data_IF_362362392935
#
_entry.id   IF_362362392935
#
_cell.length_a   1.000
_cell.length_b   1.000
_cell.length_c   1.000
_cell.angle_alpha   90.00
_cell.angle_beta   90.00
_cell.angle_gamma   90.00
#
_symmetry.space_group_name_H-M   'P 1'
#
loop_
_entity.id
_entity.type
_entity.pdbx_description
1 polymer ?
#
# COMPACT_ATOMS: atom_id res chain seq x y z
N UNK A 1 -40.69 -1.12 49.76
CA UNK A 1 -39.57 -0.46 50.62
C UNK A 1 -39.15 0.74 49.84
N UNK A 2 -39.80 2.08 51.23
CA UNK A 2 -38.98 3.33 50.56
C UNK A 2 -37.68 3.36 51.05
N UNK A 3 -37.07 4.59 50.33
CA UNK A 3 -35.49 4.66 51.14
C UNK A 3 -35.57 6.12 50.35
N UNK A 4 -35.54 7.04 51.84
CA UNK A 4 -35.11 8.39 51.74
C UNK A 4 -34.10 8.28 51.96
N UNK A 5 -33.14 9.44 51.60
CA UNK A 5 -31.33 10.01 52.07
C UNK A 5 -31.25 11.62 51.40
N UNK A 6 -31.73 12.17 51.84
CA UNK A 6 -30.93 13.57 52.69
C UNK A 6 -30.28 14.91 51.64
N UNK A 7 -30.91 15.72 51.88
CA UNK A 7 -30.36 16.78 50.98
C UNK A 7 -29.31 17.53 51.91
N UNK A 8 -28.14 17.49 51.93
CA UNK A 8 -27.15 18.46 52.64
C UNK A 8 -27.32 19.99 51.97
N UNK A 9 -26.81 20.60 52.87
CA UNK A 9 -27.23 22.10 52.74
C UNK A 9 -25.97 22.57 52.73
N UNK A 10 -24.84 22.72 51.62
CA UNK A 10 -24.04 23.57 51.55
C UNK A 10 -23.98 25.08 51.52
N UNK A 11 -23.05 26.20 52.10
CA UNK A 11 -23.07 27.48 52.58
C UNK A 11 -22.85 28.35 51.08
N UNK A 12 -23.79 29.09 51.13
CA UNK A 12 -23.12 30.39 49.64
C UNK A 12 -21.87 31.07 50.31
N UNK A 13 -21.00 30.23 49.18
CA UNK A 13 -19.77 31.32 48.81
C UNK A 13 -19.69 32.42 47.57
N UNK A 14 -19.58 33.14 47.98
CA UNK A 14 -19.41 34.97 47.02
C UNK A 14 -18.38 34.53 46.60
N UNK A 15 -18.00 34.59 45.18
CA UNK A 15 -16.92 34.63 43.96
C UNK A 15 -17.03 36.11 44.34
N UNK A 16 -15.35 36.60 44.84
CA UNK A 16 -15.03 37.84 44.69
C UNK A 16 -14.71 38.17 43.27
N UNK A 17 -15.25 38.77 42.48
CA UNK A 17 -14.48 39.33 41.02
C UNK A 17 -13.83 40.40 41.40
N UNK A 18 -12.34 39.54 41.01
CA UNK A 18 -11.19 40.19 40.43
C UNK A 18 -11.45 40.36 38.87
N UNK A 19 -11.40 41.02 38.46
CA UNK A 19 -11.42 41.28 36.89
C UNK A 19 -10.07 41.23 36.59
N UNK A 20 -9.70 40.25 36.46
CA UNK A 20 -8.51 39.70 35.45
C UNK A 20 -9.47 40.31 34.15
N UNK A 21 -8.68 41.48 33.40
CA UNK A 21 -8.85 41.79 32.05
C UNK A 21 -7.44 41.05 31.12
N UNK A 22 -8.27 39.91 30.33
CA UNK A 22 -7.81 39.01 29.38
C UNK A 22 -6.96 40.43 28.39
N UNK A 23 -5.42 40.67 28.97
CA UNK A 23 -5.10 40.95 27.86
C UNK A 23 -4.71 40.20 26.51
N UNK A 24 -5.67 40.42 25.81
CA UNK A 24 -5.87 39.55 24.08
C UNK A 24 -4.47 40.56 24.06
N UNK A 25 -3.68 39.68 23.97
CA UNK A 25 -1.96 40.43 23.01
C UNK A 25 -2.68 39.98 21.69
N UNK A 26 -3.45 40.53 21.50
CA UNK A 26 -3.31 40.65 19.57
C UNK A 26 -1.97 40.78 18.66
N UNK A 27 -1.91 39.46 18.67
CA UNK A 27 -0.79 39.37 17.67
C UNK A 27 -0.69 39.82 16.55
N UNK A 28 -0.30 40.86 16.58
CA UNK A 28 -0.58 41.34 14.84
C UNK A 28 0.66 40.58 14.66
N UNK A 29 0.70 39.82 13.20
CA UNK A 29 1.74 39.38 12.18
C UNK A 29 1.83 37.57 13.21
N UNK A 30 1.36 37.11 14.23
CA UNK A 30 1.07 35.74 14.16
C UNK A 30 0.25 35.34 13.02
N UNK A 31 0.93 34.81 11.49
CA UNK A 31 -0.09 33.85 10.84
C UNK A 31 -0.16 32.42 11.22
N UNK A 32 -1.40 31.96 10.71
CA UNK A 32 -1.73 31.08 11.31
C UNK A 32 -0.87 29.49 10.81
N UNK A 33 -0.83 28.70 11.38
CA UNK A 33 -0.02 27.59 10.53
C UNK A 33 -0.35 27.08 9.93
N UNK A 34 0.52 26.69 8.91
CA UNK A 34 -0.20 25.87 7.45
C UNK A 34 -0.48 25.04 7.90
N UNK A 35 -2.03 24.13 7.70
CA UNK A 35 -2.72 22.89 7.79
C UNK A 35 -2.72 22.37 6.50
N UNK A 36 -2.54 20.74 6.94
CA UNK A 36 -3.27 19.68 6.48
C UNK A 36 -4.90 19.27 6.75
N UNK A 37 -5.89 19.10 5.67
CA UNK A 37 -6.81 18.34 6.87
C UNK A 37 -7.38 17.05 5.60
N UNK A 38 -7.91 16.28 6.73
CA UNK A 38 -8.10 15.10 6.06
C UNK A 38 -9.48 14.93 6.06
N UNK A 39 -9.88 14.22 4.93
CA UNK A 39 -11.11 14.05 4.51
C UNK A 39 -11.53 12.39 4.31
N UNK A 40 -12.63 11.72 4.78
CA UNK A 40 -12.69 10.38 4.26
C UNK A 40 -11.73 9.22 5.10
N UNK A 41 -11.22 9.86 6.29
CA UNK A 41 -10.51 8.83 7.46
C UNK A 41 -10.93 7.62 8.01
N UNK A 42 -10.20 6.83 7.59
CA UNK A 42 -10.29 5.35 8.79
C UNK A 42 -11.02 5.58 9.94
N UNK A 43 -10.60 6.69 10.36
CA UNK A 43 -10.03 7.01 12.25
C UNK A 43 -8.87 6.18 13.06
N UNK A 44 -7.93 5.76 12.38
CA UNK A 44 -6.95 5.25 12.61
C UNK A 44 -5.69 6.45 12.40
N UNK A 45 -4.79 6.31 13.14
CA UNK A 45 -3.41 7.14 12.55
C UNK A 45 -2.97 7.08 10.95
N UNK A 46 -2.55 8.60 10.99
CA UNK A 46 -2.26 8.97 9.90
C UNK A 46 -1.23 9.30 9.63
N UNK A 47 -0.48 8.39 8.91
CA UNK A 47 1.56 9.11 7.93
C UNK A 47 1.48 9.82 6.86
N UNK A 48 2.59 11.01 7.13
CA UNK A 48 2.08 12.01 5.58
C UNK A 48 3.89 11.66 5.28
N UNK A 49 3.88 11.66 4.31
CA UNK A 49 5.04 12.44 3.89
C UNK A 49 5.28 13.60 3.17
N UNK A 50 5.71 14.30 3.30
CA UNK A 50 6.08 15.70 2.84
C UNK A 50 7.30 16.43 2.22
N UNK A 51 6.83 16.78 0.92
CA UNK A 51 7.98 17.40 0.22
C UNK A 51 7.68 18.57 0.17
N UNK A 52 8.43 19.84 0.31
CA UNK A 52 8.31 21.20 0.60
C UNK A 52 9.59 22.14 0.60
N UNK A 53 9.65 23.39 1.21
CA UNK A 53 10.34 24.19 1.24
C UNK A 53 10.25 25.24 2.90
N UNK A 54 11.14 25.17 3.53
CA UNK A 54 11.00 25.96 5.38
C UNK A 54 11.95 26.89 4.92
N UNK A 55 12.48 27.68 5.90
CA UNK A 55 13.25 28.41 6.30
C UNK A 55 14.50 27.93 6.81
N UNK A 56 14.73 26.83 6.68
CA UNK A 56 15.75 25.94 7.15
C UNK A 56 16.58 25.40 5.45
N UNK A 57 15.68 25.07 4.22
CA UNK A 57 15.85 24.58 3.04
C UNK A 57 14.39 23.99 2.59
N UNK A 58 14.62 22.91 1.32
CA UNK A 58 14.26 22.28 0.91
C UNK A 58 14.22 20.96 1.71
N UNK A 59 13.15 20.06 1.97
CA UNK A 59 12.72 19.16 2.54
C UNK A 59 11.83 17.76 1.54
N UNK A 60 12.66 16.98 1.62
CA UNK A 60 12.25 15.58 1.11
C UNK A 60 11.52 14.40 1.91
N UNK A 61 10.12 14.07 1.55
CA UNK A 61 10.03 12.96 2.53
C UNK A 61 9.67 13.43 4.02
N UNK A 62 9.55 14.41 4.63
CA UNK A 62 9.35 14.89 6.19
C UNK A 62 8.47 14.07 6.61
N UNK A 63 8.62 13.27 7.70
CA UNK A 63 7.95 11.88 8.05
C UNK A 63 6.93 13.19 8.72
N UNK A 64 5.84 13.12 9.16
CA UNK A 64 4.60 13.59 9.86
C UNK A 64 3.33 12.26 10.97
N UNK A 65 3.44 12.63 11.59
CA UNK A 65 2.54 11.24 12.29
C UNK A 65 1.07 12.00 13.34
N UNK A 66 0.33 11.26 12.70
CA UNK A 66 -1.03 12.12 14.02
C UNK A 66 -1.94 11.38 13.90
N UNK A 67 -2.71 11.51 15.65
CA UNK A 67 -4.17 10.64 15.98
C UNK A 67 -4.71 11.44 15.33
N UNK A 68 -4.94 12.95 15.52
CA UNK A 68 -5.87 14.02 15.27
C UNK A 68 -6.43 14.60 13.90
N UNK A 69 -8.25 13.28 13.91
CA UNK A 69 -8.88 14.29 12.36
C UNK A 69 -9.31 15.62 13.38
N UNK A 70 -9.68 16.49 12.60
CA UNK A 70 -10.00 16.30 11.01
C UNK A 70 -8.55 16.95 10.75
N UNK A 71 -7.28 16.89 11.03
CA UNK A 71 -5.99 18.16 10.33
C UNK A 71 -5.19 18.05 11.40
N UNK A 72 -3.99 18.54 10.85
CA UNK A 72 -2.49 18.81 11.90
C UNK A 72 -2.11 20.37 11.06
N UNK A 73 -1.77 20.93 11.73
CA UNK A 73 -1.17 22.11 11.90
C UNK A 73 0.53 21.59 11.63
N UNK A 74 0.75 22.61 10.49
CA UNK A 74 2.80 22.15 10.46
C UNK A 74 3.19 23.75 11.09
N UNK A 75 4.25 23.07 11.86
CA UNK A 75 4.79 24.45 12.72
C UNK A 75 5.72 25.05 12.32
N UNK A 76 6.12 24.99 10.77
CA UNK A 76 6.80 25.94 9.89
C UNK A 76 5.68 26.17 8.72
N UNK A 77 6.16 27.31 8.55
CA UNK A 77 5.15 28.16 7.00
C UNK A 77 5.91 27.14 5.56
N UNK A 78 5.72 26.23 4.96
CA UNK A 78 5.70 25.98 3.65
C UNK A 78 5.20 26.66 2.78
N UNK A 79 7.03 26.72 2.05
CA UNK A 79 6.88 27.39 0.99
C UNK A 79 7.14 26.36 -0.32
N UNK A 80 6.01 26.65 -1.43
CA UNK A 80 6.40 25.79 -2.66
C UNK A 80 7.67 25.92 -3.07
N UNK A 81 8.45 24.66 -3.73
CA UNK A 81 9.04 24.60 -4.43
C UNK A 81 9.13 24.68 -5.52
N UNK A 82 10.33 24.93 -6.53
CA UNK A 82 10.13 25.46 -7.88
C UNK A 82 9.79 24.04 -8.69
N UNK A 83 9.45 22.71 -8.10
CA UNK A 83 9.16 21.28 -8.52
C UNK A 83 7.55 21.58 -8.26
N UNK A 84 6.80 22.14 -6.75
CA UNK A 84 5.39 21.81 -6.26
C UNK A 84 5.94 21.11 -4.93
N UNK A 85 5.19 21.36 -3.95
CA UNK A 85 5.03 20.33 -3.28
C UNK A 85 4.16 19.23 -3.35
N UNK A 86 4.53 18.01 -2.67
CA UNK A 86 3.81 17.02 -2.47
C UNK A 86 3.23 16.78 -1.20
N UNK A 87 2.34 16.34 -1.06
CA UNK A 87 1.93 15.54 0.07
C UNK A 87 1.39 13.69 -0.47
N UNK A 88 2.01 13.00 0.31
CA UNK A 88 1.80 11.26 0.26
C UNK A 88 1.34 11.06 1.76
N UNK A 89 0.24 10.82 2.15
CA UNK A 89 -0.71 10.10 3.21
C UNK A 89 -0.97 9.06 3.04
N UNK A 90 -0.86 8.33 4.40
CA UNK A 90 -1.28 7.01 4.51
C UNK A 90 -2.12 6.61 6.11
N UNK A 91 -3.20 5.57 5.44
CA UNK A 91 -3.99 5.32 7.18
C UNK A 91 -4.80 3.82 6.70
N UNK A 92 -4.70 3.10 7.44
CA UNK A 92 -5.37 1.99 7.53
C UNK A 92 -6.75 2.31 6.85
N UNK A 93 -7.40 0.91 6.03
CA UNK A 93 -8.54 0.81 5.26
C UNK A 93 -9.07 1.83 4.32
N UNK A 94 -8.01 2.38 4.24
CA UNK A 94 -7.90 3.54 2.57
C UNK A 94 -6.99 3.26 1.82
N UNK A 95 -6.99 3.88 0.52
CA UNK A 95 -6.14 4.00 -0.27
C UNK A 95 -5.01 5.08 0.02
N UNK A 96 -3.74 4.76 -0.32
CA UNK A 96 -2.34 6.04 0.07
C UNK A 96 -3.11 6.86 -1.02
N UNK A 97 -3.32 8.76 -0.40
CA UNK A 97 -3.30 9.99 -1.16
C UNK A 97 -2.37 10.35 -1.35
N UNK A 98 -2.34 10.93 -2.66
CA UNK A 98 -0.77 11.61 -3.26
C UNK A 98 -1.64 13.16 -3.98
N UNK A 99 -1.03 13.62 -3.35
CA UNK A 99 -1.36 14.86 -3.87
C UNK A 99 -0.43 15.60 -4.60
N UNK A 100 -0.07 15.93 -5.74
CA UNK A 100 0.93 16.75 -6.79
C UNK A 100 0.40 17.31 -7.82
N UNK A 101 0.56 18.40 -8.28
CA UNK A 101 1.57 19.42 -7.34
C UNK A 101 0.50 20.12 -6.44
N UNK A 102 1.55 20.17 -5.28
CA UNK A 102 0.97 21.36 -3.63
C UNK A 102 1.50 22.31 -4.24
N UNK A 103 1.00 23.60 -4.14
CA UNK A 103 1.23 24.99 -4.31
C UNK A 103 1.33 25.97 -3.01
N UNK A 104 2.21 25.89 -1.87
CA UNK A 104 2.15 26.68 -0.79
C UNK A 104 2.43 28.03 -1.43
N UNK A 105 1.41 29.07 -0.66
CA UNK A 105 1.85 30.55 -0.68
C UNK A 105 2.12 31.25 0.61
N UNK A 106 2.82 32.18 0.36
CA UNK A 106 3.06 32.82 1.42
C UNK A 106 1.99 33.18 2.57
N UNK A 107 1.99 32.66 3.71
CA UNK A 107 0.65 32.92 4.33
C UNK A 107 0.17 31.47 5.01
N UNK A 108 -0.98 31.92 5.79
CA UNK A 108 -1.73 29.95 5.75
C UNK A 108 -2.28 29.28 4.97
N UNK A 109 -1.99 28.29 4.41
CA UNK A 109 -2.11 27.43 3.24
C UNK A 109 -3.35 26.16 4.02
N UNK A 110 -3.96 26.16 3.53
CA UNK A 110 -4.99 24.85 3.86
C UNK A 110 -4.76 23.86 2.59
N UNK A 111 -4.40 22.24 2.96
CA UNK A 111 -4.43 21.96 1.70
C UNK A 111 -5.54 20.57 2.26
N UNK A 112 -6.23 20.67 1.63
CA UNK A 112 -7.30 18.93 1.30
C UNK A 112 -6.51 17.62 0.98
N UNK A 113 -6.40 16.74 2.10
CA UNK A 113 -5.82 15.53 1.25
C UNK A 113 -7.37 14.49 1.56
N UNK A 114 -7.70 14.13 0.41
CA UNK A 114 -8.77 13.06 0.43
C UNK A 114 -8.15 11.85 0.78
N UNK A 115 -8.95 10.62 1.06
CA UNK A 115 -8.71 9.34 1.49
C UNK A 115 -9.71 8.58 0.29
N UNK A 116 -9.11 8.07 -0.66
CA UNK A 116 -10.16 6.80 -1.49
C UNK A 116 -10.36 5.51 -0.84
N UNK A 117 -11.77 5.15 -0.69
CA UNK A 117 -12.37 3.96 -0.36
C UNK A 117 -10.98 2.89 -1.00
N UNK A 118 -11.14 1.57 -0.16
CA UNK A 118 -10.20 0.04 -0.25
C UNK A 118 -10.47 0.01 -2.08
N UNK A 119 -9.26 -0.64 -2.42
CA UNK A 119 -9.68 -1.56 -4.02
C UNK A 119 -9.69 -2.51 -3.64
N UNK A 120 -10.44 -3.50 -4.24
CA UNK A 120 -11.24 -4.61 -4.27
C UNK A 120 -10.33 -5.71 -5.59
N UNK A 121 -9.41 -5.84 -5.28
CA UNK A 121 -8.67 -6.60 -6.84
C UNK A 121 -8.67 -8.09 -6.85
N UNK A 122 -9.75 -8.26 -8.04
CA UNK A 122 -10.46 -9.35 -8.47
C UNK A 122 -9.12 -10.58 -9.48
N UNK A 123 -9.14 -11.47 -9.15
CA UNK A 123 -8.18 -12.59 -9.43
C UNK A 123 -9.35 -13.79 -10.32
N UNK A 124 -8.25 -14.23 -11.24
CA UNK A 124 -8.91 -15.18 -12.36
C UNK A 124 -7.54 -16.56 -11.76
N UNK A 125 -8.35 -17.53 -11.08
CA UNK A 125 -6.85 -18.43 -11.37
C UNK A 125 -7.58 -19.84 -12.00
N UNK A 126 -6.02 -20.13 -12.96
CA UNK A 126 -6.51 -21.17 -14.53
C UNK A 126 -5.53 -22.04 -14.04
N UNK A 127 -5.91 -23.49 -13.11
CA UNK A 127 -5.47 -24.13 -13.34
C UNK A 127 -5.03 -25.21 -14.35
N UNK A 128 -3.81 -25.48 -14.59
CA UNK A 128 -3.43 -25.87 -15.79
C UNK A 128 -3.17 -27.40 -15.50
N UNK A 129 -2.04 -27.75 -14.82
CA UNK A 129 -1.64 -28.37 -14.45
C UNK A 129 -1.84 -29.14 -13.07
N UNK A 130 -2.19 -30.25 -12.85
CA UNK A 130 -2.29 -31.00 -11.66
C UNK A 130 -1.56 -32.17 -11.04
N UNK A 131 -1.36 -33.40 -10.34
CA UNK A 131 -1.31 -34.22 -10.19
C UNK A 131 -1.98 -35.21 -9.27
N UNK A 132 -1.86 -36.81 -9.02
CA UNK A 132 -2.02 -37.53 -7.91
C UNK A 132 -2.09 -36.98 -6.07
N UNK A 133 -1.70 -35.98 -5.78
CA UNK A 133 -1.24 -35.20 -4.61
C UNK A 133 -2.09 -33.68 -4.65
N UNK A 134 -1.08 -33.21 -5.53
CA UNK A 134 -1.72 -31.68 -5.88
C UNK A 134 -3.24 -31.95 -7.10
N UNK A 135 -4.44 -31.90 -5.90
CA UNK A 135 -5.51 -32.00 -7.01
C UNK A 135 -5.94 -30.93 -7.27
N UNK A 136 -7.00 -30.62 -8.51
CA UNK A 136 -7.86 -29.16 -8.37
C UNK A 136 -8.38 -28.60 -7.30
N UNK A 137 -8.49 -29.21 -5.96
CA UNK A 137 -9.00 -28.99 -4.74
C UNK A 137 -7.78 -28.34 -4.00
N UNK A 138 -6.63 -29.16 -3.98
CA UNK A 138 -5.46 -28.47 -3.30
C UNK A 138 -5.21 -27.41 -3.91
N UNK A 139 -4.81 -27.14 -5.09
CA UNK A 139 -4.19 -25.77 -5.95
C UNK A 139 -5.26 -24.93 -5.15
N UNK A 140 -6.87 -24.76 -5.35
CA UNK A 140 -7.61 -24.12 -5.13
C UNK A 140 -7.47 -23.35 -3.73
N UNK A 141 -7.53 -24.52 -2.98
CA UNK A 141 -7.70 -24.12 -1.42
C UNK A 141 -6.13 -23.28 -0.83
N UNK A 142 -5.16 -23.88 -1.44
CA UNK A 142 -3.54 -22.78 -1.35
C UNK A 142 -3.60 -22.06 -1.83
N UNK A 143 -4.06 -21.59 -3.31
CA UNK A 143 -4.18 -20.37 -3.57
C UNK A 143 -5.03 -19.45 -2.98
N UNK A 144 -6.25 -19.70 -2.04
CA UNK A 144 -6.91 -19.13 -1.43
C UNK A 144 -6.34 -18.58 -0.45
N UNK A 145 -5.67 -19.23 0.60
CA UNK A 145 -5.09 -19.04 1.47
C UNK A 145 -4.04 -18.18 1.36
N UNK A 146 -3.28 -18.24 -0.06
CA UNK A 146 -2.06 -17.65 -0.14
C UNK A 146 -2.61 -16.18 -0.57
N UNK A 147 -3.70 -15.83 -0.94
CA UNK A 147 -4.52 -14.69 -0.92
C UNK A 147 -5.13 -13.51 -0.01
N UNK A 148 -5.68 -14.95 0.77
CA UNK A 148 -5.79 -14.57 2.09
C UNK A 148 -5.20 -13.72 3.26
N UNK A 149 -3.82 -14.32 2.92
CA UNK A 149 -2.49 -14.35 3.19
C UNK A 149 -2.38 -12.79 3.18
N UNK A 150 -2.40 -12.73 1.66
CA UNK A 150 -1.80 -11.06 1.01
C UNK A 150 -3.23 -9.98 1.59
N UNK A 151 -3.99 -10.25 1.46
CA UNK A 151 -4.78 -9.50 1.83
C UNK A 151 -4.99 -8.96 3.34
N UNK A 152 -4.83 -10.02 4.22
CA UNK A 152 -4.73 -9.27 5.76
C UNK A 152 -3.27 -8.52 5.94
N UNK A 153 -2.22 -8.78 4.97
CA UNK A 153 -0.72 -7.88 5.18
C UNK A 153 -1.12 -6.77 4.19
N UNK A 154 -1.50 -6.49 2.91
CA UNK A 154 -2.24 -4.92 2.62
C UNK A 154 -2.72 -4.15 3.31
N UNK A 155 -3.74 -5.19 4.15
CA UNK A 155 -4.33 -4.22 5.20
C UNK A 155 -3.37 -3.71 6.47
N UNK A 156 -2.50 -4.57 7.08
CA UNK A 156 -1.59 -3.97 7.93
C UNK A 156 -0.34 -3.06 7.81
N UNK A 157 -0.48 -3.17 6.63
CA UNK A 157 0.39 -2.39 5.76
C UNK A 157 0.25 -1.15 4.97
N UNK A 158 -0.79 -0.61 5.06
CA UNK A 158 -1.95 0.16 4.71
C UNK A 158 -1.73 0.31 3.25
N UNK A 159 -1.88 -0.37 2.85
CA UNK A 159 -1.79 -0.70 1.22
C UNK A 159 -3.06 0.13 0.27
N UNK A 160 -3.96 -0.11 0.99
CA UNK A 160 -5.28 0.06 0.66
C UNK A 160 -6.02 -0.46 0.11
N UNK A 161 -5.34 -1.87 -0.49
CA UNK A 161 -6.15 -2.94 -1.37
C UNK A 161 -6.79 -4.58 -0.15
N UNK A 162 -7.82 -4.65 -0.97
CA UNK A 162 -8.52 -5.58 -0.14
C UNK A 162 -8.80 -7.07 -1.13
N UNK A 163 -9.05 -8.21 -0.74
CA UNK A 163 -9.32 -9.34 -2.04
C UNK A 163 -10.14 -9.44 -2.11
N UNK A 164 -10.40 -9.17 -3.76
CA UNK A 164 -12.11 -9.66 -4.06
C UNK A 164 -12.74 -10.45 -4.45
N UNK A 165 -13.28 -10.67 -5.68
CA UNK A 165 -14.03 -11.94 -6.37
C UNK A 165 -12.65 -12.94 -6.73
N UNK A 166 -12.47 -13.82 -6.47
CA UNK A 166 -11.44 -14.91 -6.98
C UNK A 166 -12.23 -16.13 -7.50
N UNK A 167 -12.09 -15.94 -9.14
CA UNK A 167 -12.78 -17.16 -10.42
C UNK A 167 -11.71 -18.41 -10.08
N UNK A 168 -12.25 -19.60 -9.86
CA UNK A 168 -11.27 -20.95 -10.68
C UNK A 168 -11.58 -21.37 -11.48
N UNK A 169 -10.53 -21.29 -12.95
CA UNK A 169 -10.76 -22.12 -14.03
C UNK A 169 -10.20 -23.27 -14.03
N UNK A 170 -10.75 -24.76 -14.42
CA UNK A 170 -9.99 -25.62 -14.49
C UNK A 170 -9.73 -25.97 -15.54
N UNK A 171 -8.55 -25.72 -16.48
CA UNK A 171 -8.21 -27.09 -17.73
C UNK A 171 -7.97 -28.08 -18.12
N UNK A 172 -7.66 -28.21 -16.78
CA UNK A 172 -6.71 -29.58 -16.93
C UNK A 172 -6.78 -30.67 -17.89
N UNK A 173 -8.09 -30.56 -18.23
CA UNK A 173 -8.10 -31.42 -19.47
C UNK A 173 -8.11 -31.20 -20.92
N UNK A 174 -7.97 -29.69 -21.10
CA UNK A 174 -7.83 -28.85 -22.27
C UNK A 174 -6.57 -29.80 -22.98
N UNK A 175 -6.47 -29.71 -24.14
CA UNK A 175 -5.43 -29.79 -24.86
C UNK A 175 -4.42 -29.09 -25.06
N UNK A 176 -4.72 -28.04 -24.33
CA UNK A 176 -3.28 -26.93 -24.82
C UNK A 176 -2.69 -26.45 -23.29
N UNK A 177 -3.39 -27.25 -22.42
CA UNK A 177 -2.92 -27.12 -21.13
C UNK A 177 -1.88 -28.14 -20.95
N UNK A 178 -1.53 -29.56 -21.69
CA UNK A 178 -0.38 -30.08 -22.15
C UNK A 178 0.48 -29.99 -22.62
N UNK A 179 0.79 -28.84 -23.85
CA UNK A 179 1.74 -27.78 -24.26
C UNK A 179 1.90 -26.83 -23.54
N UNK A 180 1.49 -26.05 -21.95
CA UNK A 180 1.52 -24.92 -21.52
C UNK A 180 1.92 -25.30 -19.78
N UNK A 181 2.29 -26.82 -19.70
CA UNK A 181 2.35 -26.75 -17.85
C UNK A 181 3.89 -26.33 -17.70
N UNK A 182 4.91 -25.75 -18.22
CA UNK A 182 6.23 -25.06 -17.67
C UNK A 182 6.21 -23.83 -18.18
N UNK A 183 6.91 -23.28 -17.43
CA UNK A 183 7.59 -21.87 -17.89
C UNK A 183 8.54 -22.52 -17.79
N UNK A 184 9.63 -21.66 -18.88
CA UNK A 184 11.05 -21.76 -19.04
C UNK A 184 11.95 -20.90 -18.27
N UNK A 185 11.48 -19.72 -17.84
CA UNK A 185 11.69 -18.54 -16.84
C UNK A 185 11.91 -16.98 -18.30
N UNK A 186 12.97 -16.11 -17.36
CA UNK A 186 12.90 -14.68 -18.41
C UNK A 186 13.03 -14.94 -20.00
N UNK A 187 13.68 -16.06 -19.94
CA UNK A 187 14.09 -16.06 -21.53
C UNK A 187 12.94 -16.34 -22.61
N UNK A 188 11.65 -16.79 -21.80
CA UNK A 188 10.65 -17.64 -22.57
C UNK A 188 9.57 -16.65 -22.43
N UNK A 189 10.18 -15.52 -23.13
CA UNK A 189 9.84 -14.48 -23.73
C UNK A 189 7.92 -14.01 -24.12
N UNK A 190 7.52 -15.39 -24.81
CA UNK A 190 6.43 -15.17 -24.91
C UNK A 190 5.76 -15.94 -24.89
N UNK A 191 5.66 -16.52 -23.47
CA UNK A 191 4.89 -17.80 -22.37
C UNK A 191 3.48 -16.89 -22.31
N UNK A 192 3.54 -15.52 -21.70
CA UNK A 192 2.34 -15.04 -21.40
C UNK A 192 1.38 -14.93 -22.18
N UNK A 193 1.79 -14.80 -23.40
CA UNK A 193 1.18 -14.08 -24.78
C UNK A 193 0.32 -15.38 -25.13
N UNK A 194 1.22 -16.28 -24.51
CA UNK A 194 0.58 -18.16 -25.05
C UNK A 194 -0.02 -18.50 -24.37
N UNK A 195 -0.01 -18.47 -22.98
CA UNK A 195 -0.86 -18.70 -21.93
C UNK A 195 -2.20 -17.76 -22.06
N UNK A 196 -2.49 -16.89 -22.49
CA UNK A 196 -3.25 -15.79 -22.58
C UNK A 196 -4.04 -16.48 -23.92
N UNK A 197 -3.49 -16.24 -24.66
CA UNK A 197 -3.93 -16.91 -25.91
C UNK A 197 -4.53 -18.45 -26.06
N UNK A 198 -3.64 -19.23 -25.57
CA UNK A 198 -4.18 -20.97 -25.47
C UNK A 198 -4.89 -21.48 -24.38
N UNK A 199 -5.04 -20.58 -22.86
CA UNK A 199 -5.27 -20.77 -22.16
C UNK A 199 -6.86 -20.42 -21.68
N UNK A 200 -6.53 -18.78 -21.54
CA UNK A 200 -7.30 -17.86 -21.02
C UNK A 200 -6.88 -16.51 -20.26
N UNK A 201 -7.65 -15.85 -20.77
CA UNK A 201 -7.63 -14.30 -19.60
C UNK A 201 -8.49 -13.48 -19.88
N UNK A 202 -8.63 -13.02 -18.48
CA UNK A 202 -9.30 -12.47 -17.76
C UNK A 202 -8.86 -10.93 -17.58
N UNK A 203 -9.56 -9.78 -18.61
CA UNK A 203 -9.34 -8.67 -18.59
C UNK A 203 -9.64 -7.75 -17.41
N UNK A 204 -9.18 -7.14 -16.78
CA UNK A 204 -9.32 -6.27 -15.17
C UNK A 204 -9.09 -7.33 -14.13
N UNK A 205 -8.54 -8.13 -14.10
CA UNK A 205 -8.04 -8.98 -13.35
C UNK A 205 -7.08 -9.61 -12.96
N UNK A 206 -6.22 -9.67 -12.21
CA UNK A 206 -4.84 -10.41 -12.09
C UNK A 206 -4.86 -12.23 -12.50
N UNK A 207 -4.60 -12.50 -13.27
CA UNK A 207 -4.50 -13.62 -13.59
C UNK A 207 -2.87 -14.42 -13.13
N UNK A 208 -3.86 -15.55 -12.40
CA UNK A 208 -2.69 -16.19 -11.71
C UNK A 208 -2.93 -17.90 -12.81
N UNK A 209 -1.66 -18.27 -13.67
CA UNK A 209 -1.47 -19.41 -13.83
C UNK A 209 -0.95 -20.96 -13.22
N UNK A 210 -1.45 -21.43 -12.61
CA UNK A 210 -1.24 -22.67 -12.01
C UNK A 210 -0.26 -23.79 -12.70
N UNK A 211 0.58 -24.34 -12.59
CA UNK A 211 1.44 -24.77 -13.32
C UNK A 211 2.10 -25.95 -13.36
N UNK A 212 2.98 -26.70 -13.69
CA UNK A 212 3.69 -27.59 -13.20
C UNK A 212 4.96 -27.54 -12.81
N UNK A 213 5.84 -26.30 -13.49
CA UNK A 213 7.12 -26.09 -12.90
C UNK A 213 7.00 -24.11 -13.65
N UNK A 214 8.24 -23.49 -13.10
CA UNK A 214 8.23 -22.53 -13.08
C UNK A 214 10.19 -22.55 -13.33
N UNK A 215 11.08 -22.45 -14.25
CA UNK A 215 12.22 -22.19 -14.48
C UNK A 215 13.12 -23.50 -13.72
N UNK A 216 12.06 -25.05 -14.57
CA UNK A 216 12.69 -26.42 -13.78
C UNK A 216 12.26 -26.65 -12.80
N UNK A 217 11.41 -25.55 -11.96
CA UNK A 217 11.47 -26.14 -10.35
C UNK A 217 9.92 -25.68 -10.17
N UNK A 218 9.73 -26.82 -9.07
CA UNK A 218 7.52 -26.89 -8.83
C UNK A 218 7.76 -26.07 -7.60
N UNK A 219 8.54 -25.50 -7.29
CA UNK A 219 8.09 -24.42 -5.38
C UNK A 219 8.36 -22.87 -6.27
N UNK A 220 8.81 -22.55 -7.36
CA UNK A 220 8.72 -21.03 -7.82
C UNK A 220 7.57 -20.66 -8.02
N UNK A 221 7.35 -19.45 -8.71
CA UNK A 221 6.80 -18.48 -9.08
C UNK A 221 7.43 -17.54 -9.70
N UNK A 222 6.44 -17.15 -10.74
CA UNK A 222 7.16 -15.60 -11.02
C UNK A 222 5.98 -14.92 -12.35
N UNK A 223 6.03 -13.61 -11.67
CA UNK A 223 5.52 -12.87 -12.25
C UNK A 223 6.11 -11.59 -13.22
N UNK A 224 6.01 -11.02 -14.33
CA UNK A 224 6.54 -9.91 -14.79
C UNK A 224 6.55 -8.53 -13.76
N UNK A 225 7.48 -7.52 -13.96
CA UNK A 225 7.54 -6.95 -13.31
C UNK A 225 6.02 -5.73 -14.42
N UNK A 226 5.43 -5.50 -13.62
CA UNK A 226 4.08 -4.74 -14.28
C UNK A 226 3.31 -5.61 -15.52
N UNK A 227 1.77 -5.19 -15.42
CA UNK A 227 0.99 -6.33 -15.41
C UNK A 227 0.64 -7.33 -14.93
N UNK A 228 -0.39 -7.98 -15.01
CA UNK A 228 -1.30 -8.21 -14.47
C UNK A 228 -1.01 -10.16 -14.29
N UNK A 229 -0.07 -10.81 -14.92
CA UNK A 229 -0.10 -12.73 -15.40
C UNK A 229 0.94 -12.91 -14.15
N UNK A 230 0.77 -14.07 -13.61
CA UNK A 230 1.64 -14.67 -12.77
C UNK A 230 1.41 -16.25 -12.83
N UNK A 231 2.98 -16.97 -13.00
CA UNK A 231 2.63 -18.09 -13.16
C UNK A 231 3.09 -18.97 -10.98
N UNK A 232 2.59 -20.09 -11.00
CA UNK A 232 3.23 -20.48 -9.60
C UNK A 232 3.39 -21.77 -10.50
N UNK A 233 4.56 -22.72 -9.54
CA UNK A 233 4.76 -24.06 -9.80
C UNK A 233 4.11 -24.97 -8.52
N UNK A 234 3.64 -26.25 -9.01
CA UNK A 234 2.63 -26.81 -8.22
C UNK A 234 2.91 -26.99 -6.99
N UNK A 235 3.84 -26.72 -6.26
CA UNK A 235 4.51 -26.98 -4.68
C UNK A 235 4.58 -25.84 -4.36
N UNK A 236 4.34 -24.49 -4.78
CA UNK A 236 4.79 -23.18 -3.97
C UNK A 236 4.52 -23.64 -2.69
N UNK A 237 3.65 -24.02 -2.08
CA UNK A 237 3.57 -24.29 -0.85
C UNK A 237 3.16 -23.44 0.34
N UNK A 238 3.95 -22.51 0.22
CA UNK A 238 4.33 -20.90 1.14
C UNK A 238 3.23 -19.91 0.57
N UNK A 239 2.55 -19.30 1.68
CA UNK A 239 1.55 -18.50 1.11
C UNK A 239 2.12 -16.81 0.76
N UNK A 240 3.11 -16.51 1.39
CA UNK A 240 3.91 -15.68 1.10
C UNK A 240 4.82 -15.30 -0.28
N UNK A 241 5.01 -17.08 -1.24
CA UNK A 241 5.82 -16.61 -2.22
C UNK A 241 4.70 -15.90 -3.61
N UNK A 242 3.33 -16.01 -3.23
CA UNK A 242 2.27 -15.54 -3.97
C UNK A 242 2.00 -13.97 -4.05
N UNK A 243 2.30 -13.86 -2.54
CA UNK A 243 2.22 -12.15 -2.32
C UNK A 243 3.17 -11.74 -3.22
N UNK A 244 4.14 -12.35 -2.86
CA UNK A 244 5.71 -11.45 -3.48
C UNK A 244 5.10 -11.78 -5.07
N UNK A 245 5.32 -12.76 -5.82
CA UNK A 245 4.90 -12.80 -7.01
C UNK A 245 3.77 -11.82 -7.93
N UNK A 246 2.62 -11.41 -6.47
CA UNK A 246 2.01 -10.13 -6.73
C UNK A 246 2.57 -8.47 -6.47
N UNK A 247 3.42 -8.48 -5.77
CA UNK A 247 4.24 -7.48 -5.61
C UNK A 247 4.91 -7.40 -6.78
N UNK A 248 5.54 -7.84 -7.36
CA UNK A 248 6.08 -7.83 -9.13
C UNK A 248 4.66 -7.18 -10.31
N UNK A 249 3.52 -7.63 -9.61
CA UNK A 249 2.26 -6.89 -10.55
C UNK A 249 2.30 -5.46 -10.09
N UNK A 250 2.42 -5.24 -8.70
CA UNK A 250 2.59 -3.89 -8.31
C UNK A 250 3.71 -3.23 -8.34
N UNK A 251 4.33 -2.97 -9.61
CA UNK A 251 5.67 -2.47 -10.00
C UNK A 251 6.55 -2.66 -9.18
N UNK A 252 6.81 -3.44 -8.06
CA UNK A 252 7.86 -3.93 -6.90
C UNK A 252 8.97 -4.80 -7.35
N UNK A 253 10.08 -4.37 -7.36
CA UNK A 253 11.35 -5.33 -7.46
C UNK A 253 11.96 -5.69 -6.63
N UNK A 254 12.69 -6.59 -6.66
CA UNK A 254 13.53 -7.22 -5.86
C UNK A 254 14.59 -6.28 -4.75
N UNK A 255 14.52 -6.11 -3.46
CA UNK A 255 15.03 -5.35 -2.80
C UNK A 255 16.44 -6.36 -1.91
N UNK A 256 16.95 -7.22 -2.17
CA UNK A 256 17.63 -7.96 -1.96
C UNK A 256 19.04 -7.06 -1.47
N UNK A 257 19.52 -5.96 -2.15
CA UNK A 257 20.84 -5.30 -2.05
C UNK A 257 20.16 -3.88 -1.49
N UNK A 258 19.00 -3.43 -1.09
CA UNK A 258 18.47 -2.38 -1.04
C UNK A 258 18.96 -2.31 0.95
N UNK A 259 19.78 -1.15 1.71
CA UNK A 259 19.97 -1.40 3.07
C UNK A 259 18.45 -1.32 3.73
N UNK A 260 18.31 -1.70 4.69
CA UNK A 260 16.99 -1.27 5.13
C UNK A 260 16.17 -2.71 5.46
N UNK A 261 15.77 -3.31 4.37
CA UNK A 261 15.44 -4.31 4.01
C UNK A 261 16.31 -5.71 4.38
N UNK A 262 15.30 -6.71 4.80
CA UNK A 262 15.00 -8.33 5.13
C UNK A 262 14.47 -9.18 4.53
N UNK A 263 14.96 -10.34 4.84
CA UNK A 263 14.08 -11.85 4.20
C UNK A 263 12.31 -11.64 4.88
N UNK A 264 11.99 -10.63 5.44
CA UNK A 264 10.62 -10.47 5.79
C UNK A 264 9.95 -9.70 5.08
N UNK A 265 10.67 -8.83 4.06
CA UNK A 265 10.14 -8.04 3.04
C UNK A 265 9.09 -8.59 1.95
N UNK A 266 8.28 -8.37 1.42
CA UNK A 266 7.36 -9.19 0.33
C UNK A 266 8.11 -8.85 -1.06
N UNK A 267 8.96 -7.92 -1.42
CA UNK A 267 9.88 -8.17 -2.57
C UNK A 267 11.13 -8.41 -2.40
N UNK A 268 11.79 -9.04 -1.52
CA UNK A 268 12.91 -10.21 -1.24
C UNK A 268 13.26 -11.45 -2.18
N UNK A 269 13.93 -11.23 -2.54
CA UNK A 269 13.79 -12.63 -3.89
C UNK A 269 14.31 -13.60 -2.47
N UNK A 270 15.08 -14.03 -1.90
CA UNK A 270 15.43 -14.87 -1.34
C UNK A 270 14.24 -15.00 -0.11
N UNK A 271 13.16 -15.82 -0.33
CA UNK A 271 12.34 -16.04 0.89
C UNK A 271 13.24 -17.39 1.14
N UNK A 272 12.79 -17.25 3.30
CA UNK A 272 13.48 -18.34 3.72
C UNK A 272 11.88 -19.02 4.16
N UNK A 273 11.67 -20.29 4.11
CA UNK A 273 10.03 -20.81 4.74
C UNK A 273 10.53 -20.03 6.15
N UNK A 274 11.79 -19.65 6.73
CA UNK A 274 10.80 -19.08 8.42
C UNK A 274 10.74 -17.77 8.39
N UNK A 275 10.98 -16.72 6.97
CA UNK A 275 11.05 -15.60 7.36
C UNK A 275 9.76 -14.84 6.78
N UNK A 276 8.89 -15.51 6.27
CA UNK A 276 7.01 -15.46 6.14
C UNK A 276 7.11 -14.21 5.66
N UNK A 277 7.41 -13.42 4.63
CA UNK A 277 7.81 -12.52 3.78
C UNK A 277 5.88 -11.70 4.46
N UNK A 278 5.73 -10.70 4.60
CA UNK A 278 4.76 -10.24 5.65
C UNK A 278 4.59 -8.27 5.85
N UNK A 279 5.61 -7.99 5.08
CA UNK A 279 5.65 -6.30 5.13
C UNK A 279 6.17 -5.52 3.47
N UNK A 280 5.55 -4.57 4.04
CA UNK A 280 5.68 -3.37 2.65
C UNK A 280 6.35 -2.17 3.21
N UNK A 281 6.91 -1.53 2.78
CA UNK A 281 7.75 -0.01 3.41
C UNK A 281 6.25 1.16 2.56
N UNK A 282 6.54 2.22 3.62
CA UNK A 282 5.64 3.30 2.44
C UNK A 282 6.05 3.88 1.09
N UNK A 283 7.76 3.70 1.03
CA UNK A 283 8.04 3.81 0.08
C UNK A 283 7.54 3.17 -0.99
N UNK A 284 7.42 1.54 -0.75
CA UNK A 284 6.75 0.32 -1.68
C UNK A 284 5.58 0.83 -1.73
N UNK A 285 4.46 1.07 -0.98
CA UNK A 285 3.30 0.96 -0.83
C UNK A 285 2.92 3.01 -1.80
N UNK A 286 3.56 3.38 -1.90
CA UNK A 286 3.55 4.61 -3.13
C UNK A 286 3.89 3.87 -4.04
N UNK A 287 4.97 3.51 -4.51
CA UNK A 287 4.97 2.86 -5.35
C UNK A 287 4.01 2.08 -6.33
N UNK A 288 3.07 1.56 -5.48
CA UNK A 288 1.71 0.32 -5.68
C UNK A 288 0.84 1.50 -6.44
N UNK A 289 0.83 2.39 -5.68
CA UNK A 289 -0.06 3.39 -5.99
C UNK A 289 0.04 4.85 -7.42
N UNK A 290 1.24 4.55 -7.47
CA UNK A 290 1.92 6.13 -8.19
C UNK A 290 2.64 5.47 -9.74
N UNK A 291 2.60 4.24 -9.69
CA UNK A 291 3.05 3.54 -11.02
C UNK A 291 2.33 3.35 -11.98
N UNK A 292 2.20 3.99 -12.99
CA UNK A 292 1.67 4.15 -14.20
C UNK A 292 1.53 1.96 -14.58
N UNK A 293 2.63 1.33 -14.60
CA UNK A 293 2.61 0.25 -15.15
C UNK A 293 1.87 -0.95 -13.95
N UNK A 294 1.98 -0.36 -12.53
CA UNK A 294 1.29 -1.55 -11.50
C UNK A 294 -0.07 -1.65 -11.97
N UNK A 295 -0.34 -2.90 -11.41
CA UNK A 295 -1.75 -3.24 -12.00
C UNK A 295 -2.99 -2.62 -11.34
N UNK A 296 -2.66 -2.13 -9.95
CA UNK A 296 -3.17 -1.06 -9.58
C UNK A 296 -3.95 0.09 -10.27
N UNK A 297 -2.86 0.45 -11.49
CA UNK A 297 -3.72 1.32 -12.14
C UNK A 297 -3.78 0.87 -13.52
N UNK A 298 -2.66 0.01 -14.07
CA UNK A 298 -3.19 -0.55 -15.59
C UNK A 298 -4.57 -1.37 -15.86
N UNK A 299 -4.38 -2.26 -14.74
CA UNK A 299 -5.20 -3.34 -14.66
C UNK A 299 -6.63 -3.00 -14.04
N UNK A 300 -6.79 -2.61 -13.21
CA UNK A 300 -7.81 -2.14 -12.14
C UNK A 300 -8.37 -0.49 -12.39
N UNK A 301 -7.30 0.68 -13.16
CA UNK A 301 -7.98 1.71 -13.33
C UNK A 301 -8.26 2.47 -12.84
N UNK A 302 -7.69 2.41 -10.67
CA UNK A 302 -7.83 3.08 -9.84
C UNK A 302 -7.90 4.52 -9.91
N UNK A 303 -7.01 4.89 -10.40
CA UNK A 303 -6.41 6.17 -10.25
C UNK A 303 -6.37 7.21 -11.83
N UNK A 304 -7.74 6.85 -12.24
CA UNK A 304 -7.75 7.48 -13.43
C UNK A 304 -7.37 9.22 -13.71
N UNK A 305 -6.80 9.89 -14.89
CA UNK A 305 -6.47 11.32 -14.57
C UNK A 305 -5.94 11.64 -13.05
N UNK A 306 -5.30 10.78 -12.12
CA UNK A 306 -4.68 11.42 -10.90
C UNK A 306 -3.38 11.35 -11.50
N UNK A 307 -2.37 12.13 -10.40
CA UNK A 307 -0.82 11.58 -10.49
C UNK A 307 -0.49 10.23 -11.01
N UNK A 308 0.37 10.24 -11.68
CA UNK A 308 0.70 8.91 -11.79
C UNK A 308 2.39 9.10 -12.13
N UNK A 309 3.62 8.58 -11.92
CA UNK A 309 4.93 8.88 -11.72
C UNK A 309 5.24 7.64 -11.25
N UNK A 310 6.29 7.37 -12.42
CA UNK A 310 7.37 5.97 -12.40
C UNK A 310 8.29 6.26 -11.48
N UNK A 311 8.40 5.69 -10.49
CA UNK A 311 9.15 5.54 -9.49
C UNK A 311 10.68 4.40 -9.41
N UNK A 312 11.32 4.38 -9.76
CA UNK A 312 12.31 3.55 -9.97
C UNK A 312 13.37 2.88 -8.66
N UNK A 313 13.49 1.43 -8.54
CA UNK A 313 13.25 0.86 -7.25
C UNK A 313 14.52 1.48 -6.10
N UNK A 314 15.88 2.15 -7.18
CA UNK A 314 16.69 2.77 -6.47
C UNK A 314 17.00 4.20 -6.64
N UNK A 315 15.72 4.81 -6.84
CA UNK A 315 16.14 6.45 -7.06
C UNK A 315 15.24 6.53 -5.66
N UNK A 316 15.50 7.61 -5.07
CA UNK A 316 15.20 8.55 -4.20
C UNK A 316 15.20 9.64 -4.73
N UNK A 317 14.11 10.60 -5.00
CA UNK A 317 14.08 12.09 -5.92
C UNK A 317 12.53 12.45 -5.05
N UNK A 318 12.94 13.99 -5.29
CA UNK A 318 11.48 15.03 -4.63
C UNK A 318 10.58 14.49 -5.05
N UNK A 319 10.17 13.57 -6.24
CA UNK A 319 8.73 13.04 -6.55
C UNK A 319 8.75 11.41 -6.25
N UNK A 320 10.01 10.69 -5.18
CA UNK A 320 9.89 8.85 -5.42
C UNK A 320 10.34 9.45 -3.86
N UNK A 321 9.74 8.81 -3.02
CA UNK A 321 10.01 8.32 -1.65
C UNK A 321 11.52 7.48 -1.57
N UNK A 322 11.85 7.57 -0.98
CA UNK A 322 13.29 6.23 -1.04
C UNK A 322 12.39 5.11 -0.77
N UNK A 323 12.66 3.59 -1.50
CA UNK A 323 12.20 2.26 -1.38
C UNK A 323 11.95 2.00 -0.17
N UNK A 324 12.70 2.31 0.65
CA UNK A 324 13.31 1.68 2.33
C UNK A 324 12.42 3.07 3.15
N UNK A 325 11.65 4.04 2.66
CA UNK A 325 10.85 4.93 3.27
C UNK A 325 9.80 4.26 4.47
N UNK A 326 10.22 4.34 5.32
CA UNK A 326 9.17 4.06 6.95
C UNK A 326 8.49 5.37 7.25
N UNK A 327 7.44 5.16 7.41
CA UNK A 327 6.29 6.01 8.96
C UNK A 327 6.75 5.41 9.84
N UNK A 328 6.43 4.00 10.11
CA UNK A 328 5.82 2.73 11.06
C UNK A 328 6.50 2.02 11.05
N UNK A 329 7.84 1.55 12.23
CA UNK A 329 8.53 0.29 12.64
C UNK A 329 7.86 -0.93 11.95
N UNK A 330 8.39 -1.56 11.68
CA UNK A 330 7.90 -3.22 11.78
C UNK A 330 7.60 -3.72 12.96
N UNK A 331 6.14 -4.00 13.37
CA UNK A 331 5.70 -5.00 14.46
C UNK A 331 5.51 -3.87 15.56
N UNK A 332 6.13 -2.67 15.72
CA UNK A 332 5.68 -1.75 16.85
C UNK A 332 6.15 -0.03 16.55
N UNK A 333 5.22 0.61 16.39
CA UNK A 333 5.40 2.08 16.58
C UNK A 333 5.89 2.75 15.04
N UNK A 334 6.23 3.93 15.89
CA UNK A 334 6.75 5.24 14.33
C UNK A 334 8.55 5.20 14.29
N UNK A 335 8.73 4.80 12.76
CA UNK A 335 10.15 4.96 12.27
C UNK A 335 10.56 6.21 12.23
N UNK A 336 11.93 6.52 13.18
CA UNK A 336 12.19 7.30 13.51
C UNK A 336 13.77 8.07 12.14
#
# INVERSE_FOLDING_TARGET
MKTKFLSFLFPRMIPLCFGILPFFLSCNGCEAPDRINFENTSGNEIGVLLDGRDSLGTFNDRVIFTQVVPGIDIETDIIGDQLGGEIAAFTRNRMPSINYPVTFQEGTDVELVHFENEVFLNFTVWIISVDLINTVSNRMSETLDALLWADQYWQQERLGLRLGAVRFVDVTNSASAATNMDYGGPLDTDYFDRVSTFIGYDPGRINIYLIRQVNGSRTLGFAPVDGDQIVMGMYTGAPDILMHQISHCFSLVHVDNVAGFNSSNVAHAGGSPFSNRKYFSEGQTYRVHASPGSAVNDTYNVRPGAYQYDCPDNVSSPRCPAISQRIWLDGLGIAN
#
